data_IF_689525381569
#
_entry.id   IF_689525381569
#
_cell.length_a   1.000
_cell.length_b   1.000
_cell.length_c   1.000
_cell.angle_alpha   90.00
_cell.angle_beta   90.00
_cell.angle_gamma   90.00
#
_symmetry.space_group_name_H-M   'P 1'
#
loop_
_entity.id
_entity.type
_entity.pdbx_description
1 polymer ?
#
# COMPACT_ATOMS: atom_id res chain seq x y z
N UNK A 1 -54.88 24.70 -37.14
CA UNK A 1 -53.72 24.63 -37.95
C UNK A 1 -52.69 25.64 -37.54
N UNK A 2 -52.78 26.74 -36.72
CA UNK A 2 -51.72 27.71 -36.07
C UNK A 2 -51.09 27.29 -34.95
N UNK A 3 -51.50 26.13 -34.13
CA UNK A 3 -50.86 25.09 -32.70
C UNK A 3 -49.75 24.48 -33.17
N UNK A 4 -49.54 23.94 -34.25
CA UNK A 4 -48.88 22.99 -34.61
C UNK A 4 -47.32 23.39 -35.69
N UNK A 5 -46.78 25.20 -35.74
CA UNK A 5 -46.22 25.33 -36.30
C UNK A 5 -45.00 26.19 -35.24
N UNK A 6 -45.58 26.34 -34.31
CA UNK A 6 -45.25 27.10 -32.85
C UNK A 6 -44.02 26.32 -32.25
N UNK A 7 -44.02 24.92 -32.72
CA UNK A 7 -43.27 24.01 -31.96
C UNK A 7 -41.75 23.28 -32.74
N UNK A 8 -41.65 23.74 -34.14
CA UNK A 8 -40.37 23.86 -34.78
C UNK A 8 -39.14 24.52 -34.89
N UNK A 9 -38.98 25.88 -33.96
CA UNK A 9 -37.65 26.65 -33.69
C UNK A 9 -37.24 26.41 -32.63
N UNK A 10 -36.53 24.76 -32.13
CA UNK A 10 -35.58 24.74 -31.03
C UNK A 10 -34.39 25.19 -32.09
N UNK A 11 -33.70 26.05 -31.68
CA UNK A 11 -32.12 25.85 -32.52
C UNK A 11 -31.09 24.73 -32.06
N UNK A 12 -31.39 23.33 -32.84
CA UNK A 12 -30.28 22.97 -33.19
C UNK A 12 -28.98 23.46 -32.69
N UNK A 13 -28.36 23.56 -31.49
CA UNK A 13 -27.12 23.73 -30.65
C UNK A 13 -25.57 22.80 -31.79
N UNK A 14 -25.91 23.38 -32.80
CA UNK A 14 -24.56 23.22 -33.49
C UNK A 14 -23.27 23.43 -32.37
N UNK A 15 -22.54 21.87 -32.41
CA UNK A 15 -21.67 21.00 -31.31
C UNK A 15 -20.14 22.46 -31.48
N UNK A 16 -20.16 22.92 -30.58
CA UNK A 16 -19.05 23.92 -30.10
C UNK A 16 -17.94 23.14 -30.07
N UNK A 17 -17.09 23.23 -31.09
CA UNK A 17 -15.48 22.40 -31.14
C UNK A 17 -15.00 22.33 -30.16
N UNK A 18 -15.10 23.44 -29.03
CA UNK A 18 -14.45 23.89 -27.63
C UNK A 18 -15.20 22.89 -26.56
N UNK A 19 -13.89 22.69 -25.76
CA UNK A 19 -14.04 22.53 -24.07
C UNK A 19 -15.23 23.71 -23.35
N UNK A 20 -16.50 23.35 -23.17
CA UNK A 20 -16.85 24.58 -22.31
C UNK A 20 -16.38 25.28 -20.97
N UNK A 21 -15.91 26.10 -20.86
CA UNK A 21 -15.17 26.44 -19.74
C UNK A 21 -16.35 26.64 -18.43
N UNK A 22 -15.98 26.25 -17.17
CA UNK A 22 -16.76 25.69 -16.09
C UNK A 22 -17.26 24.85 -16.17
N UNK A 23 -17.13 23.64 -17.02
CA UNK A 23 -17.66 22.36 -17.46
C UNK A 23 -16.76 21.25 -16.34
N UNK A 24 -17.22 20.20 -15.42
CA UNK A 24 -16.28 19.03 -15.35
C UNK A 24 -15.26 19.33 -16.38
N UNK A 25 -15.08 18.55 -17.46
CA UNK A 25 -13.89 18.59 -18.11
C UNK A 25 -12.84 18.90 -18.17
N UNK A 26 -13.29 20.66 -18.51
CA UNK A 26 -12.65 22.11 -18.06
C UNK A 26 -11.54 21.98 -17.25
N UNK A 27 -12.52 21.57 -15.61
CA UNK A 27 -11.52 21.65 -14.73
C UNK A 27 -10.57 20.63 -14.40
N UNK A 28 -11.23 19.76 -15.30
CA UNK A 28 -9.62 18.39 -15.07
C UNK A 28 -8.56 18.71 -15.65
N UNK A 29 -8.87 18.76 -17.01
CA UNK A 29 -8.16 19.43 -18.29
C UNK A 29 -6.97 19.94 -17.42
N UNK A 30 -7.54 21.43 -16.96
CA UNK A 30 -6.80 22.77 -16.12
C UNK A 30 -5.94 21.75 -14.97
N UNK A 31 -6.54 21.12 -14.32
CA UNK A 31 -6.19 20.45 -13.21
C UNK A 31 -4.69 19.40 -13.85
N UNK A 32 -4.64 18.81 -15.00
CA UNK A 32 -3.73 18.36 -15.65
C UNK A 32 -2.49 18.77 -16.16
N UNK A 33 -2.85 19.87 -16.39
CA UNK A 33 -2.00 20.96 -17.26
C UNK A 33 -1.48 21.97 -16.49
N UNK A 34 -1.80 22.38 -15.35
CA UNK A 34 -1.32 23.52 -14.68
C UNK A 34 -1.00 23.16 -13.09
N UNK A 35 -1.62 21.79 -12.42
CA UNK A 35 -1.89 22.04 -11.17
C UNK A 35 0.27 21.52 -11.02
N UNK A 36 0.48 22.25 -10.29
CA UNK A 36 2.21 21.75 -9.20
C UNK A 36 2.05 20.35 -8.80
N UNK A 37 0.70 20.36 -7.70
CA UNK A 37 0.38 18.97 -7.23
C UNK A 37 0.22 17.90 -7.84
N UNK A 38 -0.19 18.25 -8.88
CA UNK A 38 -0.49 17.12 -9.63
C UNK A 38 0.61 16.61 -10.78
N UNK A 39 1.32 17.55 -11.29
CA UNK A 39 2.88 17.67 -11.89
C UNK A 39 3.84 17.03 -11.11
N UNK A 40 3.94 17.14 -9.76
CA UNK A 40 4.97 16.62 -8.48
C UNK A 40 4.66 15.20 -8.31
N UNK A 41 3.43 14.50 -8.80
CA UNK A 41 3.36 13.08 -8.50
C UNK A 41 4.02 12.14 -9.76
N UNK A 42 4.31 10.96 -9.05
CA UNK A 42 4.85 10.24 -9.72
C UNK A 42 4.42 9.60 -11.18
N UNK A 43 4.86 9.11 -12.67
CA UNK A 43 4.38 9.12 -13.69
C UNK A 43 2.77 7.99 -13.51
N UNK A 44 3.28 7.04 -13.13
CA UNK A 44 2.08 6.06 -12.32
C UNK A 44 1.11 6.52 -11.92
N UNK A 45 1.26 7.49 -10.67
CA UNK A 45 0.21 8.05 -10.20
C UNK A 45 -0.63 9.20 -11.04
N UNK A 46 -0.24 9.87 -11.46
CA UNK A 46 -0.49 10.78 -12.86
C UNK A 46 -1.31 10.05 -13.99
N UNK A 47 -0.86 8.96 -14.41
CA UNK A 47 -1.57 8.42 -15.35
C UNK A 47 -3.04 7.68 -14.40
N UNK A 48 -2.67 7.05 -13.28
CA UNK A 48 -4.10 6.58 -12.99
C UNK A 48 -4.78 7.21 -12.43
N UNK A 49 -4.36 8.71 -12.03
CA UNK A 49 -5.56 9.66 -11.98
C UNK A 49 -6.20 10.38 -12.75
N UNK A 50 -5.55 10.04 -13.75
CA UNK A 50 -5.89 10.79 -15.22
C UNK A 50 -6.95 9.52 -15.44
N UNK A 51 -6.72 8.45 -15.71
CA UNK A 51 -7.82 7.67 -16.19
C UNK A 51 -8.48 7.47 -15.02
N UNK A 52 -8.76 7.45 -14.09
CA UNK A 52 -10.17 7.80 -13.10
C UNK A 52 -10.94 9.10 -12.81
N UNK A 53 -10.40 10.29 -13.56
CA UNK A 53 -10.89 11.19 -13.56
C UNK A 53 -11.86 11.33 -15.06
N UNK A 54 -10.98 10.89 -16.05
CA UNK A 54 -11.69 10.33 -17.47
C UNK A 54 -12.68 9.72 -17.66
N UNK A 55 -12.90 8.46 -16.89
CA UNK A 55 -13.31 7.73 -17.06
C UNK A 55 -14.99 8.07 -16.30
N UNK A 56 -14.88 9.64 -16.08
CA UNK A 56 -16.03 10.08 -15.28
C UNK A 56 -17.07 10.94 -16.57
N UNK A 57 -16.11 11.08 -17.80
CA UNK A 57 -15.95 11.80 -18.60
C UNK A 57 -17.47 11.56 -19.60
N UNK A 58 -17.40 10.19 -19.84
CA UNK A 58 -18.97 9.64 -20.78
C UNK A 58 -19.59 9.24 -20.06
N UNK A 59 -19.75 9.15 -18.21
CA UNK A 59 -20.94 8.76 -17.68
C UNK A 59 -22.10 9.81 -18.07
N UNK A 60 -23.69 9.42 -17.72
CA UNK A 60 -24.59 10.20 -18.32
C UNK A 60 -25.01 10.98 -17.20
N UNK A 61 -25.50 12.08 -17.19
CA UNK A 61 -25.85 12.63 -15.50
C UNK A 61 -26.74 11.96 -14.93
N UNK A 62 -27.64 11.30 -15.60
CA UNK A 62 -28.86 10.48 -15.21
C UNK A 62 -29.06 9.48 -16.33
N UNK A 63 -29.73 8.23 -15.48
CA UNK A 63 -29.96 6.51 -16.46
C UNK A 63 -30.89 7.18 -17.56
N UNK A 64 -30.26 6.89 -19.00
CA UNK A 64 -31.28 7.57 -20.18
C UNK A 64 -30.91 8.90 -20.89
N UNK A 65 -30.55 9.84 -20.20
CA UNK A 65 -29.71 10.86 -20.51
C UNK A 65 -29.00 11.52 -21.57
N UNK A 66 -29.16 12.46 -22.44
CA UNK A 66 -28.46 12.21 -23.52
C UNK A 66 -27.25 13.71 -23.21
N UNK A 67 -26.89 13.59 -22.12
CA UNK A 67 -25.94 14.40 -21.61
C UNK A 67 -25.03 13.71 -20.39
N UNK A 68 -23.74 14.35 -20.98
CA UNK A 68 -22.54 13.30 -20.10
C UNK A 68 -21.90 14.38 -19.03
N UNK A 69 -20.96 13.65 -17.89
CA UNK A 69 -20.72 14.33 -17.01
C UNK A 69 -19.43 15.62 -17.60
N UNK A 70 -18.85 14.88 -18.30
CA UNK A 70 -17.59 16.05 -19.27
C UNK A 70 -18.71 17.42 -19.35
N UNK A 71 -19.38 17.46 -19.59
CA UNK A 71 -20.27 19.17 -19.76
C UNK A 71 -20.64 19.18 -18.68
N UNK A 72 -21.14 18.07 -17.39
CA UNK A 72 -21.90 18.83 -16.46
C UNK A 72 -21.35 20.25 -16.05
N UNK A 73 -21.68 21.48 -15.51
CA UNK A 73 -21.70 22.46 -15.27
C UNK A 73 -21.07 22.26 -13.28
N UNK A 74 -19.94 23.19 -13.21
CA UNK A 74 -19.10 23.28 -11.88
C UNK A 74 -20.21 23.34 -11.07
N UNK A 75 -20.99 24.42 -11.20
CA UNK A 75 -22.22 24.86 -10.15
C UNK A 75 -22.82 24.07 -9.52
N UNK A 76 -23.26 22.70 -10.44
CA UNK A 76 -24.15 21.88 -10.22
C UNK A 76 -23.77 20.57 -9.29
N UNK A 77 -22.34 20.91 -9.76
CA UNK A 77 -21.57 19.24 -8.97
C UNK A 77 -21.54 19.50 -7.33
N UNK A 78 -22.85 19.02 -7.14
CA UNK A 78 -22.67 18.95 -5.51
C UNK A 78 -22.14 17.62 -5.17
N UNK A 79 -22.71 17.55 -3.81
CA UNK A 79 -21.99 15.66 -2.95
C UNK A 79 -22.89 14.83 -3.41
N UNK A 80 -24.09 15.02 -3.89
CA UNK A 80 -25.04 14.22 -4.50
C UNK A 80 -24.53 13.49 -5.84
N UNK A 81 -23.94 14.52 -6.69
CA UNK A 81 -23.59 14.51 -7.96
C UNK A 81 -22.14 13.34 -7.60
N UNK A 82 -21.28 13.54 -7.07
CA UNK A 82 -20.10 12.62 -6.89
C UNK A 82 -20.82 11.80 -6.08
N UNK A 83 -21.35 11.70 -5.07
CA UNK A 83 -22.26 10.55 -4.31
C UNK A 83 -22.82 9.63 -5.54
N UNK A 84 -23.17 9.65 -6.54
CA UNK A 84 -24.18 9.12 -8.06
C UNK A 84 -22.47 8.74 -8.79
N UNK A 85 -21.76 9.28 -9.14
CA UNK A 85 -20.77 8.85 -9.68
C UNK A 85 -19.73 7.60 -8.73
N UNK A 86 -19.74 8.23 -7.46
CA UNK A 86 -18.93 6.87 -6.54
C UNK A 86 -19.56 5.66 -7.02
N UNK A 87 -20.97 5.67 -6.74
CA UNK A 87 -22.03 4.68 -6.41
C UNK A 87 -21.92 3.46 -8.07
N UNK A 88 -21.78 4.45 -8.78
CA UNK A 88 -21.69 3.29 -9.98
C UNK A 88 -20.37 2.10 -10.06
N UNK A 89 -19.24 2.66 -9.18
CA UNK A 89 -18.40 1.74 -8.82
C UNK A 89 -18.58 0.98 -7.58
N UNK A 90 -20.05 1.28 -6.51
CA UNK A 90 -19.85 0.36 -5.92
C UNK A 90 -19.90 -0.86 -5.69
N UNK A 91 -19.62 -1.78 -6.68
CA UNK A 91 -19.55 -3.55 -6.84
C UNK A 91 -17.75 -3.40 -6.47
N UNK A 92 -17.08 -1.93 -6.26
CA UNK A 92 -15.55 -2.37 -6.14
C UNK A 92 -15.19 -1.27 -5.49
N UNK A 93 -15.73 -1.03 -4.23
CA UNK A 93 -15.38 -0.28 -3.15
C UNK A 93 -14.04 1.01 -2.97
N UNK A 94 -12.93 0.36 -3.63
CA UNK A 94 -11.88 0.40 -3.64
C UNK A 94 -11.69 1.32 -4.53
N UNK A 95 -12.60 1.19 -5.85
CA UNK A 95 -12.53 2.03 -7.53
C UNK A 95 -13.21 3.02 -6.84
N UNK A 96 -14.29 2.90 -6.26
CA UNK A 96 -15.33 3.89 -5.84
C UNK A 96 -15.07 5.45 -5.24
N UNK A 97 -14.05 4.95 -3.95
CA UNK A 97 -12.93 5.54 -3.18
C UNK A 97 -12.24 6.27 -4.00
N UNK A 98 -11.90 5.33 -4.64
CA UNK A 98 -10.05 6.00 -5.45
C UNK A 98 -10.87 7.88 -6.54
N UNK A 99 -12.06 7.30 -6.56
CA UNK A 99 -12.64 8.26 -7.56
C UNK A 99 -12.81 9.73 -7.01
N UNK A 100 -13.98 9.34 -5.67
CA UNK A 100 -13.85 10.34 -4.45
C UNK A 100 -12.72 10.96 -4.64
N UNK A 101 -11.59 10.41 -4.50
CA UNK A 101 -10.38 10.70 -3.76
C UNK A 101 -9.99 11.95 -5.01
N UNK A 102 -9.98 11.36 -6.30
CA UNK A 102 -9.04 12.26 -7.58
C UNK A 102 -10.08 13.36 -7.14
N UNK A 103 -11.49 13.13 -7.16
CA UNK A 103 -12.33 14.53 -7.71
C UNK A 103 -12.41 15.56 -6.75
N UNK A 104 -12.04 14.98 -5.62
CA UNK A 104 -11.60 15.59 -4.23
C UNK A 104 -9.69 16.38 -4.61
N UNK A 105 -9.38 16.01 -4.93
CA UNK A 105 -7.85 17.02 -5.61
C UNK A 105 -8.04 17.95 -6.61
N UNK A 106 -8.96 17.55 -7.11
CA UNK A 106 -9.32 18.45 -8.52
C UNK A 106 -9.77 19.70 -8.04
N UNK A 107 -11.19 19.47 -7.63
CA UNK A 107 -11.54 20.72 -6.95
C UNK A 107 -10.96 21.60 -5.80
N UNK A 108 -10.03 20.63 -4.35
CA UNK A 108 -9.40 21.69 -3.94
C UNK A 108 -8.51 22.48 -4.47
N UNK A 109 -7.93 22.20 -5.69
CA UNK A 109 -7.03 22.91 -6.49
C UNK A 109 -7.86 23.87 -7.12
N UNK A 110 -9.23 23.73 -8.19
CA UNK A 110 -9.77 24.25 -8.68
C UNK A 110 -10.10 25.74 -7.45
N UNK A 111 -10.83 25.56 -6.01
CA UNK A 111 -10.80 26.67 -5.43
C UNK A 111 -9.73 27.25 -4.85
N UNK A 112 -8.60 27.29 -5.40
CA UNK A 112 -7.28 27.86 -4.73
C UNK A 112 -7.10 28.85 -6.37
N UNK A 113 -7.25 27.86 -7.10
CA UNK A 113 -6.57 28.40 -8.21
C UNK A 113 -7.60 29.86 -8.21
N UNK A 114 -7.17 30.58 -9.07
CA UNK A 114 -7.74 31.64 -9.60
C UNK A 114 -7.26 32.03 -11.36
N UNK A 115 -8.56 32.61 -12.00
CA UNK A 115 -8.44 32.88 -13.53
C UNK A 115 -7.61 34.28 -13.57
N UNK A 116 -7.56 35.21 -14.64
CA UNK A 116 -7.32 36.40 -14.53
C UNK A 116 -8.24 37.08 -14.47
N UNK A 117 -9.39 37.12 -14.53
CA UNK A 117 -10.17 37.99 -13.39
C UNK A 117 -10.51 37.76 -11.88
N UNK A 118 -9.70 36.66 -11.36
CA UNK A 118 -9.48 36.87 -9.78
C UNK A 118 -10.41 35.83 -9.34
N UNK A 119 -11.58 35.21 -10.35
CA UNK A 119 -12.49 34.14 -9.75
C UNK A 119 -11.78 32.77 -9.95
N UNK A 120 -11.94 31.83 -8.75
CA UNK A 120 -11.21 30.57 -8.11
C UNK A 120 -12.09 29.85 -9.58
N UNK A 121 -11.71 29.06 -9.85
CA UNK A 121 -12.01 27.72 -10.92
C UNK A 121 -13.23 26.70 -10.69
N UNK A 122 -13.55 26.98 -9.19
CA UNK A 122 -14.37 26.42 -8.74
C UNK A 122 -15.07 26.89 -7.95
N UNK A 123 -16.07 26.97 -7.31
CA UNK A 123 -16.60 28.09 -6.49
C UNK A 123 -16.71 27.03 -5.13
N UNK A 124 -16.73 25.98 -5.10
CA UNK A 124 -16.28 25.23 -3.98
C UNK A 124 -15.81 24.02 -4.31
N UNK A 125 -15.87 22.82 -2.65
CA UNK A 125 -15.09 21.25 -3.01
C UNK A 125 -15.90 20.41 -2.54
N UNK A 126 -17.11 20.33 -3.01
CA UNK A 126 -18.31 19.27 -3.06
C UNK A 126 -18.14 17.85 -2.51
N UNK A 127 -16.69 17.72 -3.09
CA UNK A 127 -16.09 16.05 -2.99
C UNK A 127 -15.67 16.01 -1.69
N UNK A 128 -15.26 17.07 -0.94
CA UNK A 128 -14.75 17.06 0.58
C UNK A 128 -15.87 16.33 1.67
N UNK A 129 -17.07 16.94 1.14
CA UNK A 129 -18.16 16.34 1.88
C UNK A 129 -18.70 14.35 1.54
N UNK A 130 -18.01 14.00 0.25
CA UNK A 130 -18.85 13.24 -0.07
C UNK A 130 -18.12 11.95 0.70
N UNK A 131 -19.08 11.57 1.28
CA UNK A 131 -18.84 9.86 2.12
C UNK A 131 -17.95 8.37 1.33
N UNK A 132 -17.08 7.58 2.41
CA UNK A 132 -16.27 6.96 1.21
C UNK A 132 -17.56 5.54 1.90
N UNK A 133 -17.55 4.74 0.58
CA UNK A 133 -17.86 3.17 1.16
C UNK A 133 -17.53 2.51 2.21
N UNK A 134 -18.04 1.91 2.83
CA UNK A 134 -16.69 1.01 3.96
C UNK A 134 -16.05 0.07 3.18
N UNK A 135 -15.17 -0.55 3.85
CA UNK A 135 -14.56 -1.55 3.19
C UNK A 135 -14.04 -2.47 3.82
N UNK A 136 -14.49 -3.97 4.18
CA UNK A 136 -14.27 -4.55 4.37
C UNK A 136 -12.66 -5.64 4.46
N UNK A 137 -11.70 -4.71 4.13
CA UNK A 137 -10.29 -5.71 3.66
C UNK A 137 -9.66 -6.04 4.76
N UNK A 138 -9.81 -7.36 5.09
CA UNK A 138 -8.20 -7.80 5.79
C UNK A 138 -7.00 -7.51 5.53
N UNK A 139 -6.74 -7.18 4.30
CA UNK A 139 -5.88 -6.70 3.39
C UNK A 139 -5.08 -7.68 3.11
N UNK A 140 -3.31 -8.05 2.26
CA UNK A 140 -2.91 -8.87 2.02
C UNK A 140 -2.36 -9.91 3.10
N UNK A 141 -2.92 -11.56 2.65
CA UNK A 141 -2.69 -12.36 3.56
C UNK A 141 -0.86 -12.44 3.87
N UNK A 142 -1.05 -12.57 5.25
CA UNK A 142 0.50 -12.81 5.75
C UNK A 142 0.88 -14.38 5.34
N UNK A 143 1.92 -14.19 5.13
CA UNK A 143 2.30 -16.38 4.75
C UNK A 143 2.72 -16.49 6.08
N UNK A 144 2.12 -17.83 6.37
CA UNK A 144 2.47 -18.61 7.23
C UNK A 144 4.33 -19.27 6.74
N UNK A 145 4.88 -19.86 7.93
CA UNK A 145 5.91 -21.07 8.15
C UNK A 145 5.55 -21.56 7.12
N UNK A 146 4.85 -22.64 7.22
CA UNK A 146 4.09 -23.90 6.41
C UNK A 146 3.99 -23.09 5.26
N UNK A 147 3.30 -22.14 4.53
CA UNK A 147 3.57 -21.75 3.67
C UNK A 147 5.05 -21.00 2.84
N UNK A 148 5.51 -21.11 3.58
CA UNK A 148 7.06 -20.45 2.97
C UNK A 148 7.61 -21.71 2.79
N UNK A 149 7.90 -22.82 3.91
CA UNK A 149 8.48 -23.99 2.99
C UNK A 149 7.50 -25.05 2.31
N UNK A 150 6.27 -24.73 2.08
CA UNK A 150 5.61 -25.29 0.61
C UNK A 150 6.40 -24.84 -0.75
N UNK A 151 6.54 -23.16 -0.56
CA UNK A 151 7.23 -22.77 -1.62
C UNK A 151 7.99 -23.23 -1.90
N UNK A 152 8.95 -23.70 -1.13
CA UNK A 152 10.44 -23.89 -1.17
C UNK A 152 10.96 -25.05 -1.44
N UNK A 153 9.93 -25.90 -1.14
CA UNK A 153 9.54 -27.33 -1.29
C UNK A 153 9.12 -27.55 -3.49
N UNK A 154 8.59 -26.99 -3.81
CA UNK A 154 8.00 -26.66 -4.97
C UNK A 154 9.22 -25.87 -5.89
N UNK A 155 9.80 -24.91 -5.29
CA UNK A 155 10.58 -24.10 -6.03
C UNK A 155 11.91 -23.87 -5.49
N UNK A 156 12.80 -25.20 -5.88
CA UNK A 156 14.08 -25.40 -5.01
C UNK A 156 15.21 -24.44 -5.74
N UNK A 157 16.41 -24.36 -4.48
CA UNK A 157 17.49 -23.45 -5.10
C UNK A 157 18.37 -23.24 -6.00
N UNK A 158 18.41 -22.32 -6.83
CA UNK A 158 18.74 -22.17 -8.07
C UNK A 158 17.76 -22.02 -8.87
N UNK A 159 16.33 -21.69 -7.92
CA UNK A 159 15.15 -21.52 -9.19
C UNK A 159 15.51 -19.49 -9.22
N UNK A 160 14.52 -19.22 -10.22
CA UNK A 160 13.94 -17.99 -10.35
C UNK A 160 12.89 -17.31 -8.87
N UNK A 161 12.38 -18.43 -8.96
CA UNK A 161 11.07 -18.07 -8.35
C UNK A 161 11.47 -18.32 -6.27
N UNK A 162 12.68 -19.46 -5.93
CA UNK A 162 13.31 -19.42 -5.19
C UNK A 162 14.52 -18.13 -5.07
N UNK A 163 14.97 -17.40 -5.68
CA UNK A 163 15.29 -16.56 -5.63
C UNK A 163 14.71 -15.06 -5.39
N UNK A 164 13.09 -15.35 -5.71
CA UNK A 164 12.63 -13.96 -5.32
C UNK A 164 11.84 -14.19 -4.20
N UNK A 165 11.63 -15.36 -3.47
CA UNK A 165 11.43 -15.33 -2.45
C UNK A 165 12.36 -15.04 -1.18
N UNK A 166 13.23 -15.26 -1.18
CA UNK A 166 14.97 -15.01 -0.64
C UNK A 166 14.84 -13.67 -0.69
N UNK A 167 14.45 -12.86 -1.74
CA UNK A 167 14.68 -11.57 -2.32
C UNK A 167 13.10 -10.72 -1.22
N UNK A 168 12.44 -11.23 -1.73
CA UNK A 168 11.60 -10.27 -1.17
C UNK A 168 11.05 -10.62 0.80
N UNK A 169 11.82 -11.71 1.08
CA UNK A 169 11.48 -12.31 2.41
C UNK A 169 12.60 -11.70 3.42
N UNK A 170 13.71 -11.81 3.06
CA UNK A 170 14.88 -11.37 3.89
C UNK A 170 15.48 -10.26 3.75
N UNK A 171 15.48 -9.68 3.05
CA UNK A 171 14.57 -8.01 2.80
C UNK A 171 14.10 -7.47 3.01
N UNK A 172 12.93 -7.77 3.37
CA UNK A 172 11.31 -7.01 3.59
C UNK A 172 10.96 -6.28 2.37
N UNK A 173 11.55 -5.72 1.14
CA UNK A 173 11.20 -5.39 0.72
C UNK A 173 9.98 -5.24 -0.51
N UNK A 174 9.66 -3.98 -0.91
CA UNK A 174 8.48 -3.99 -1.86
C UNK A 174 8.90 -4.91 -3.28
N UNK A 175 7.97 -5.44 -4.29
CA UNK A 175 8.07 -6.31 -5.57
C UNK A 175 8.95 -4.99 -6.27
N UNK A 176 8.63 -3.66 -6.27
CA UNK A 176 8.84 -2.66 -7.15
C UNK A 176 10.71 -2.40 -7.04
N UNK A 177 10.98 -2.76 -5.61
CA UNK A 177 12.37 -2.76 -5.04
C UNK A 177 13.03 -3.29 -5.36
N UNK A 178 12.72 -4.97 -5.23
CA UNK A 178 13.41 -6.13 -5.41
C UNK A 178 13.43 -6.15 -6.90
N UNK A 179 12.73 -5.92 -7.89
CA UNK A 179 12.92 -5.98 -9.19
C UNK A 179 13.79 -5.14 -10.41
N UNK A 180 14.65 -4.30 -9.14
CA UNK A 180 15.72 -2.99 -9.35
C UNK A 180 17.02 -3.55 -8.73
N UNK A 181 16.92 -4.77 -7.77
CA UNK A 181 18.19 -4.89 -7.03
C UNK A 181 19.56 -5.86 -8.06
N UNK A 182 20.55 -5.65 -8.36
CA UNK A 182 21.19 -6.16 -8.83
C UNK A 182 22.65 -6.40 -8.20
N UNK A 183 23.51 -6.87 -8.65
CA UNK A 183 24.76 -7.06 -7.93
C UNK A 183 25.71 -5.59 -7.77
N UNK A 184 25.05 -4.67 -8.59
CA UNK A 184 25.64 -3.08 -8.23
C UNK A 184 25.27 -2.83 -7.05
N UNK A 185 24.43 -3.44 -6.42
CA UNK A 185 23.78 -2.64 -4.72
C UNK A 185 24.69 -2.90 -4.06
N UNK A 186 25.50 -4.40 -4.05
CA UNK A 186 25.93 -5.55 -3.60
C UNK A 186 27.56 -4.67 -2.98
N UNK A 187 28.13 -4.36 -1.83
CA UNK A 187 29.45 -4.07 -1.38
C UNK A 187 29.33 -4.28 0.14
N UNK A 188 30.63 -5.08 0.34
CA UNK A 188 31.18 -5.75 1.19
C UNK A 188 30.25 -6.30 2.45
N UNK A 189 29.38 -7.06 1.90
CA UNK A 189 28.21 -8.03 2.24
C UNK A 189 27.18 -7.12 2.72
N UNK A 190 26.85 -6.25 2.01
CA UNK A 190 25.80 -5.09 2.43
C UNK A 190 24.66 -5.09 0.84
N UNK A 191 23.57 -4.83 1.32
CA UNK A 191 22.87 -4.62 -0.39
C UNK A 191 22.39 -2.86 0.18
N UNK A 192 22.92 -2.05 -0.35
CA UNK A 192 22.47 -0.46 -0.48
C UNK A 192 21.59 0.08 -1.89
N UNK A 193 20.50 0.41 -1.29
CA UNK A 193 19.68 1.07 -2.55
C UNK A 193 18.55 2.15 -2.30
N UNK A 194 17.68 3.40 -2.66
CA UNK A 194 17.03 4.11 -2.65
C UNK A 194 15.62 2.93 -3.13
N UNK A 195 14.16 3.33 -2.02
CA UNK A 195 13.53 2.33 -2.00
C UNK A 195 12.08 3.28 -3.08
N UNK A 196 11.96 2.39 -4.07
CA UNK A 196 11.51 2.62 -5.60
C UNK A 196 10.12 3.73 -5.48
N UNK A 197 9.36 3.73 -4.05
CA UNK A 197 7.90 3.97 -3.72
C UNK A 197 8.31 5.29 -2.64
N UNK A 198 7.94 6.75 -3.41
CA UNK A 198 8.27 8.00 -2.58
C UNK A 198 9.88 8.54 -3.03
N UNK A 199 10.52 7.83 -3.94
CA UNK A 199 11.98 8.44 -4.25
C UNK A 199 11.88 9.58 -4.85
N UNK A 200 10.77 10.41 -5.49
CA UNK A 200 10.74 11.85 -5.89
C UNK A 200 10.45 12.46 -4.70
N UNK A 201 9.58 12.50 -3.82
CA UNK A 201 9.77 12.82 -2.59
C UNK A 201 10.11 12.75 -1.03
N UNK A 202 10.09 11.85 -0.64
CA UNK A 202 11.35 11.55 0.57
C UNK A 202 11.83 10.19 0.10
N UNK A 203 13.13 10.34 -0.48
CA UNK A 203 13.55 9.24 -0.72
C UNK A 203 14.09 8.89 0.51
N UNK A 204 13.79 7.24 0.71
CA UNK A 204 14.39 6.37 1.54
C UNK A 204 15.57 5.34 1.31
N UNK A 205 17.06 5.61 1.65
CA UNK A 205 18.42 4.54 1.32
C UNK A 205 18.34 3.94 2.62
N UNK A 206 18.12 2.47 2.16
CA UNK A 206 18.59 1.45 3.21
C UNK A 206 20.00 0.69 2.65
N UNK A 207 20.73 0.33 3.73
CA UNK A 207 21.59 -0.70 3.53
C UNK A 207 21.20 -1.77 5.11
N UNK A 208 21.30 -2.71 4.01
CA UNK A 208 21.22 -4.19 4.87
C UNK A 208 22.01 -4.95 5.11
N UNK A 209 22.33 -5.71 5.49
CA UNK A 209 23.53 -6.70 5.56
C UNK A 209 22.69 -8.10 4.92
N UNK A 210 23.67 -8.52 4.35
CA UNK A 210 22.96 -9.96 3.51
C UNK A 210 23.39 -11.10 4.34
N UNK A 211 22.24 -11.63 4.92
CA UNK A 211 22.98 -13.01 5.53
C UNK A 211 23.33 -14.13 5.14
N UNK A 212 23.63 -14.81 5.45
CA UNK A 212 24.27 -16.24 4.28
C UNK A 212 23.21 -16.93 3.86
N UNK A 213 22.01 -16.78 4.01
CA UNK A 213 21.12 -17.39 3.40
C UNK A 213 20.67 -16.90 2.12
N UNK A 214 20.65 -15.75 2.20
CA UNK A 214 20.19 -15.08 1.08
C UNK A 214 21.10 -15.11 0.32
N UNK A 215 22.82 -14.67 0.44
CA UNK A 215 23.64 -14.86 -0.52
C UNK A 215 24.15 -16.35 -1.04
N UNK A 216 24.13 -17.14 -0.34
CA UNK A 216 24.27 -19.04 -1.13
C UNK A 216 22.68 -18.55 -2.04
N UNK A 217 21.72 -18.54 -1.99
CA UNK A 217 20.66 -18.26 -2.63
C UNK A 217 20.65 -17.46 -4.04
N UNK A 218 21.27 -16.28 -3.79
CA UNK A 218 22.25 -15.49 -5.18
C UNK A 218 22.99 -16.46 -5.67
N UNK A 219 24.07 -16.47 -4.99
CA UNK A 219 24.86 -17.04 -5.87
C UNK A 219 24.74 -18.69 -6.58
N UNK A 220 23.67 -19.44 -6.27
CA UNK A 220 22.98 -20.17 -7.09
C UNK A 220 21.86 -20.17 -7.84
N UNK A 221 21.94 -18.74 -8.15
CA UNK A 221 20.62 -18.87 -8.83
C UNK A 221 20.84 -18.00 -10.35
N UNK A 222 19.96 -17.98 -11.33
CA UNK A 222 20.47 -17.38 -12.47
C UNK A 222 19.99 -15.85 -11.79
N UNK A 223 20.99 -15.04 -12.32
CA UNK A 223 20.60 -13.60 -12.15
C UNK A 223 21.23 -13.49 -13.50
N UNK A 224 20.26 -11.90 -13.72
CA UNK A 224 20.67 -10.77 -14.84
C UNK A 224 22.07 -10.02 -14.74
N UNK A 225 22.28 -9.91 -15.91
CA UNK A 225 23.44 -8.68 -15.24
C UNK A 225 23.67 -7.50 -14.82
N UNK A 226 22.37 -6.36 -14.64
CA UNK A 226 21.84 -5.60 -14.16
C UNK A 226 20.69 -5.79 -12.59
N UNK A 227 20.21 -6.84 -12.86
CA UNK A 227 19.01 -7.55 -12.03
C UNK A 227 19.04 -8.81 -11.77
N UNK A 228 19.17 -9.07 -10.14
CA UNK A 228 18.69 -10.40 -9.70
C UNK A 228 18.02 -11.26 -10.58
N UNK A 229 16.89 -10.63 -10.42
CA UNK A 229 15.17 -11.10 -11.27
C UNK A 229 15.53 -10.85 -12.95
N UNK A 230 15.62 -11.37 -13.47
CA UNK A 230 15.19 -11.34 -15.07
C UNK A 230 14.28 -12.16 -15.25
N UNK A 231 13.33 -11.65 -16.40
CA UNK A 231 12.39 -12.30 -17.56
C UNK A 231 12.71 -13.99 -17.79
N UNK A 232 12.10 -14.59 -19.16
CA UNK A 232 12.47 -16.01 -19.69
C UNK A 232 13.10 -15.23 -21.05
N UNK A 233 13.19 -13.51 -20.90
CA UNK A 233 13.82 -12.97 -21.84
C UNK A 233 15.09 -12.37 -21.52
N UNK A 234 15.79 -12.66 -20.69
CA UNK A 234 16.68 -12.50 -19.68
C UNK A 234 16.75 -10.76 -19.63
N UNK A 235 15.54 -10.04 -19.73
CA UNK A 235 14.99 -8.89 -19.47
C UNK A 235 14.77 -8.58 -17.85
N UNK A 236 15.43 -7.46 -17.34
CA UNK A 236 14.46 -6.67 -16.17
C UNK A 236 12.86 -6.98 -16.07
N UNK A 237 12.40 -7.71 -15.07
CA UNK A 237 10.97 -7.11 -14.38
C UNK A 237 10.05 -5.89 -14.72
N UNK A 238 9.01 -5.86 -15.71
CA UNK A 238 8.42 -4.58 -14.76
C UNK A 238 7.29 -5.27 -13.76
N UNK A 239 7.54 -3.79 -12.55
CA UNK A 239 6.82 -4.35 -11.69
C UNK A 239 5.43 -5.04 -11.79
N UNK A 240 4.44 -5.16 -12.89
CA UNK A 240 3.06 -5.82 -13.15
C UNK A 240 3.73 -7.30 -13.83
N UNK A 241 4.60 -7.17 -14.31
CA UNK A 241 4.84 -8.68 -15.38
C UNK A 241 5.80 -9.44 -13.67
N UNK A 242 6.39 -9.40 -12.80
CA UNK A 242 7.13 -9.81 -11.69
C UNK A 242 5.94 -10.48 -11.18
N UNK A 243 4.50 -9.33 -10.70
CA UNK A 243 3.89 -9.62 -9.92
C UNK A 243 2.76 -10.56 -10.55
N UNK A 244 2.59 -11.26 -12.06
CA UNK A 244 2.05 -12.32 -12.52
C UNK A 244 3.07 -12.96 -12.33
N UNK A 245 4.10 -13.08 -12.74
CA UNK A 245 5.03 -14.11 -12.83
C UNK A 245 5.54 -14.78 -10.98
N UNK A 246 4.97 -14.03 -10.54
CA UNK A 246 5.23 -14.62 -9.15
C UNK A 246 3.63 -15.26 -8.18
N UNK A 247 3.00 -14.47 -9.08
CA UNK A 247 0.92 -15.33 -8.56
C UNK A 247 1.49 -16.79 -8.95
N UNK A 248 2.33 -17.00 -10.54
CA UNK A 248 2.02 -18.01 -11.69
C UNK A 248 3.05 -18.68 -10.21
N UNK A 249 4.12 -18.56 -9.47
CA UNK A 249 4.23 -19.58 -8.88
C UNK A 249 4.04 -19.55 -7.63
N UNK A 250 3.28 -19.26 -6.74
CA UNK A 250 2.60 -19.14 -5.98
C UNK A 250 1.03 -20.32 -6.09
N UNK A 251 0.79 -20.10 -7.30
CA UNK A 251 -0.39 -20.91 -8.03
C UNK A 251 0.99 -22.53 -7.81
N UNK A 252 1.70 -22.61 -8.51
CA UNK A 252 1.99 -24.09 -8.62
C UNK A 252 2.64 -24.52 -7.77
N UNK A 253 2.89 -23.78 -6.58
CA UNK A 253 3.26 -24.14 -5.34
C UNK A 253 1.66 -24.57 -4.01
N UNK A 254 0.52 -24.14 -5.22
CA UNK A 254 -1.09 -24.09 -4.29
C UNK A 254 -1.36 -23.09 -3.28
N UNK A 255 -0.13 -22.32 -3.61
CA UNK A 255 -0.91 -21.01 -2.80
C UNK A 255 -1.34 -19.81 -3.02
N UNK A 256 -2.71 -20.27 -3.62
CA UNK A 256 -3.79 -19.48 -3.99
C UNK A 256 -3.44 -17.75 -3.90
N UNK A 257 -3.79 -17.82 -2.01
CA UNK A 257 -4.12 -16.50 -1.91
C UNK A 257 -2.89 -15.56 -1.07
N UNK A 258 -1.47 -16.19 -1.24
CA UNK A 258 -0.59 -15.68 -1.32
C UNK A 258 0.09 -14.53 -1.87
N UNK A 259 1.24 -13.58 -1.66
CA UNK A 259 1.86 -12.93 -2.46
C UNK A 259 2.42 -12.04 -2.10
N UNK A 260 3.25 -11.61 -3.46
CA UNK A 260 4.81 -10.70 -2.77
C UNK A 260 4.77 -10.39 -1.69
N UNK A 261 3.27 -9.11 -1.82
CA UNK A 261 3.19 -8.38 -0.43
C UNK A 261 2.64 -9.05 0.62
N UNK A 262 2.51 -10.06 0.83
CA UNK A 262 2.10 -10.97 2.17
C UNK A 262 3.65 -11.49 2.92
N UNK A 263 4.40 -11.56 1.56
CA UNK A 263 5.98 -12.03 1.97
C UNK A 263 6.50 -10.81 3.11
N UNK A 264 6.25 -9.59 2.57
CA UNK A 264 6.67 -8.03 3.94
C UNK A 264 6.19 -8.55 4.96
N UNK A 265 4.72 -8.60 5.05
CA UNK A 265 4.45 -9.01 6.18
C UNK A 265 4.85 -9.78 7.01
N UNK A 266 4.91 -10.85 6.72
CA UNK A 266 5.44 -12.18 7.11
C UNK A 266 7.08 -11.91 7.80
N UNK A 267 7.45 -11.46 6.71
CA UNK A 267 9.01 -10.97 7.13
C UNK A 267 9.01 -10.02 8.67
N UNK A 268 7.98 -8.98 8.31
CA UNK A 268 7.71 -8.11 9.89
C UNK A 268 7.52 -8.92 10.99
N UNK A 269 6.38 -10.23 10.52
CA UNK A 269 5.64 -10.66 11.81
C UNK A 269 7.04 -11.54 12.20
N UNK A 270 7.52 -12.33 11.52
CA UNK A 270 8.75 -13.84 11.96
C UNK A 270 9.92 -12.64 12.29
N UNK A 271 10.25 -11.41 11.99
CA UNK A 271 11.23 -10.87 12.56
C UNK A 271 10.33 -10.11 14.42
N UNK A 272 9.44 -9.46 14.56
CA UNK A 272 8.60 -9.22 15.53
C UNK A 272 9.04 -10.49 16.58
N UNK A 273 8.48 -11.69 15.98
CA UNK A 273 8.06 -13.05 17.05
C UNK A 273 9.33 -13.42 17.50
N UNK A 274 10.55 -12.79 16.13
CA UNK A 274 11.61 -13.41 16.79
C UNK A 274 12.12 -12.19 17.88
N UNK A 275 11.78 -10.86 18.38
CA UNK A 275 12.26 -10.01 19.18
C UNK A 275 12.93 -8.69 18.78
N UNK A 276 12.56 -8.33 17.45
CA UNK A 276 12.79 -6.91 16.56
C UNK A 276 12.27 -6.13 17.21
N UNK A 277 13.13 -5.26 17.66
CA UNK A 277 12.24 -3.66 18.32
C UNK A 277 11.29 -3.15 17.47
N UNK A 278 10.57 -1.97 17.66
CA UNK A 278 9.96 -1.09 16.47
C UNK A 278 11.38 -0.61 15.80
N UNK A 279 11.99 -0.35 16.41
CA UNK A 279 13.18 0.59 15.46
C UNK A 279 13.99 -0.37 14.66
N UNK A 280 14.61 -1.61 14.99
CA UNK A 280 14.75 -2.48 14.21
C UNK A 280 13.64 -2.93 12.79
N UNK A 281 12.64 -2.74 13.24
CA UNK A 281 11.80 -3.18 11.66
C UNK A 281 11.61 -1.74 10.92
N UNK A 282 11.76 -0.20 11.53
CA UNK A 282 11.64 0.37 11.03
C UNK A 282 13.08 0.43 9.95
N UNK A 283 13.94 -0.01 10.42
CA UNK A 283 15.11 -0.08 9.62
C UNK A 283 15.35 -1.36 8.92
N UNK A 284 15.01 -2.07 8.96
CA UNK A 284 14.69 -3.19 8.17
C UNK A 284 13.79 -2.70 6.91
N UNK A 285 12.85 -2.39 7.40
CA UNK A 285 11.27 -1.85 6.17
C UNK A 285 11.44 -0.50 5.46
N UNK A 286 12.40 0.22 6.43
CA UNK A 286 12.33 1.39 5.74
C UNK A 286 11.07 2.44 6.36
N UNK A 287 10.38 2.14 7.34
CA UNK A 287 9.01 2.94 7.84
C UNK A 287 9.61 4.20 8.34
N UNK A 288 9.28 5.02 7.82
CA UNK A 288 9.24 6.92 8.57
C UNK A 288 8.45 6.87 9.75
N UNK A 289 6.99 6.10 10.00
CA UNK A 289 6.89 6.01 10.96
C UNK A 289 6.94 4.90 12.11
N UNK A 290 6.40 4.56 13.51
CA UNK A 290 6.26 3.53 13.97
C UNK A 290 4.72 3.17 13.83
N UNK A 291 4.04 3.47 13.39
CA UNK A 291 2.43 2.73 13.35
C UNK A 291 2.76 1.17 13.08
N UNK A 292 3.45 1.47 11.59
CA UNK A 292 3.27 -0.31 10.57
C UNK A 292 4.22 -1.19 11.93
N UNK A 293 5.45 -0.37 12.63
CA UNK A 293 6.25 -1.75 13.42
C UNK A 293 5.42 -1.97 14.67
N UNK A 294 4.75 -0.63 15.40
CA UNK A 294 3.92 -0.99 16.43
C UNK A 294 2.74 -2.17 16.41
N UNK A 295 2.23 -1.72 15.10
CA UNK A 295 1.50 -3.62 14.55
C UNK A 295 1.55 -4.83 14.41
N UNK A 296 3.30 -4.64 14.05
CA UNK A 296 3.89 -6.10 14.18
C UNK A 296 4.33 -6.47 15.75
N UNK A 297 5.25 -5.77 16.17
CA UNK A 297 5.59 -5.93 17.67
C UNK A 297 4.64 -6.00 18.78
N UNK A 298 3.60 -5.47 18.62
CA UNK A 298 2.64 -5.38 19.66
C UNK A 298 2.12 -6.73 20.11
N UNK A 299 1.47 -7.37 18.80
CA UNK A 299 1.25 -9.28 19.84
C UNK A 299 1.95 -9.56 19.85
N UNK A 300 3.67 -9.97 19.59
CA UNK A 300 4.40 -10.47 19.65
C UNK A 300 5.09 -10.13 20.87
N UNK A 301 5.21 -8.70 21.23
CA UNK A 301 5.51 -7.89 22.89
C UNK A 301 4.56 -8.75 24.02
N UNK A 302 2.96 -8.52 23.68
CA UNK A 302 2.13 -9.28 24.13
C UNK A 302 2.46 -10.46 24.75
N UNK A 303 2.59 -11.42 23.69
CA UNK A 303 3.31 -12.51 23.90
C UNK A 303 3.73 -13.10 25.12
N UNK A 304 5.57 -12.10 24.59
CA UNK A 304 6.73 -12.46 25.22
C UNK A 304 6.58 -11.78 26.84
N UNK A 305 6.00 -11.19 26.76
CA UNK A 305 5.82 -10.07 28.17
C UNK A 305 4.76 -10.83 29.13
N UNK A 306 4.00 -11.77 28.37
CA UNK A 306 3.02 -12.72 29.28
C UNK A 306 3.60 -13.89 29.46
N UNK A 307 4.25 -14.07 28.85
CA UNK A 307 4.91 -15.32 29.30
C UNK A 307 6.58 -15.23 30.22
N UNK A 308 7.26 -13.73 30.44
CA UNK A 308 7.67 -13.70 30.82
C UNK A 308 7.54 -13.17 32.50
N UNK A 309 6.33 -12.80 32.19
CA UNK A 309 5.99 -12.29 33.49
C UNK A 309 4.72 -13.70 34.45
N UNK A 310 3.88 -13.87 33.68
CA UNK A 310 3.29 -15.35 34.52
C UNK A 310 3.61 -15.94 35.68
N UNK A 311 4.90 -16.33 35.72
CA UNK A 311 5.72 -16.78 36.99
C UNK A 311 5.42 -16.28 37.95
N UNK A 312 5.55 -14.40 38.22
CA UNK A 312 5.06 -13.57 39.14
C UNK A 312 3.82 -14.08 39.85
N UNK A 313 2.78 -14.15 38.76
CA UNK A 313 1.52 -14.44 39.58
C UNK A 313 1.39 -15.65 40.74
N UNK A 314 2.60 -16.39 40.52
CA UNK A 314 2.84 -18.05 41.57
C UNK A 314 3.52 -17.91 41.95
N UNK A 315 4.47 -16.81 42.43
CA UNK A 315 5.23 -16.34 43.15
C UNK A 315 5.44 -16.95 45.09
N UNK A 316 3.90 -16.59 45.41
CA UNK A 316 3.84 -17.36 47.18
C UNK A 316 3.82 -19.06 47.15
N UNK A 317 3.39 -19.58 45.94
CA UNK A 317 3.70 -21.17 45.86
C UNK A 317 5.04 -21.56 45.81
N UNK A 318 6.18 -20.96 45.34
CA UNK A 318 7.77 -21.06 45.46
C UNK A 318 8.19 -20.71 47.21
N UNK A 319 7.78 -19.80 47.87
CA UNK A 319 7.89 -19.29 49.24
C UNK A 319 7.56 -20.44 50.40
N UNK A 320 6.75 -21.46 50.26
CA UNK A 320 6.28 -22.00 50.48
C UNK A 320 7.01 -23.53 50.84
N UNK A 321 7.44 -23.53 49.68
CA UNK A 321 8.33 -24.95 49.18
C UNK A 321 9.87 -25.04 49.74
N UNK A 322 10.43 -23.75 50.27
CA UNK A 322 11.11 -23.42 50.62
C UNK A 322 11.61 -23.41 52.36
N UNK A 323 10.24 -23.64 52.89
CA UNK A 323 10.72 -23.85 54.59
C UNK A 323 9.78 -25.11 54.86
N UNK A 324 10.92 -25.59 54.63
CA UNK A 324 10.97 -27.13 55.37
C UNK A 324 11.62 -27.10 56.86
N UNK A 325 10.79 -27.72 57.70
CA UNK A 325 11.18 -27.70 59.31
C UNK A 325 12.62 -27.51 59.63
N UNK A 326 13.43 -26.61 59.63
CA UNK A 326 14.65 -26.13 60.63
C UNK A 326 14.58 -26.63 62.04
N UNK A 327 14.63 -27.69 62.09
CA UNK A 327 15.03 -28.15 63.18
C UNK A 327 15.62 -26.95 64.10
N UNK A 328 14.87 -26.22 64.99
CA UNK A 328 15.92 -25.55 66.09
C UNK A 328 16.78 -26.46 66.86
N UNK A 329 17.97 -26.06 67.23
CA UNK A 329 18.90 -26.34 68.26
C UNK A 329 18.72 -25.67 69.37
N UNK A 330 17.67 -26.41 70.78
CA UNK A 330 17.83 -26.22 71.78
C UNK A 330 19.44 -25.87 72.30
N UNK A 331 19.14 -24.47 72.94
CA UNK A 331 20.39 -23.44 73.69
C UNK A 331 19.75 -22.94 74.61
N UNK A 332 19.76 -23.02 75.43
CA UNK A 332 18.96 -22.37 76.80
C UNK A 332 20.67 -21.48 77.16
N UNK A 333 19.89 -19.92 77.02
CA UNK A 333 20.49 -18.98 77.42
C UNK A 333 19.95 -17.99 78.74
N UNK A 334 19.75 -18.68 80.01
CA UNK A 334 19.75 -17.96 81.33
C UNK A 334 20.24 -18.57 82.28
N UNK A 335 21.42 -18.29 82.77
CA UNK A 335 22.25 -18.34 83.95
C UNK A 335 23.33 -17.63 83.68
N UNK A 336 23.55 -17.16 84.42
CA UNK A 336 24.59 -16.11 85.06
C UNK A 336 24.81 -14.51 85.31
N UNK A 337 24.66 -13.97 86.34
CA UNK A 337 25.09 -12.68 86.92
C UNK A 337 24.30 -11.42 86.36
#
# INVERSE_FOLDING_TARGET
MAAYESAKAEPKSTPKSGIDSNSWRWLCVKYFSESPDFKALDDRTQYVRRRILESTFDEPIAPGASRFYRDFPLSRMTVEAIEVLRDRKAAKPAAANARVKAIRQVFKWGVRKKSADGRPYAPSNPAREASYIKTHSTGYHSWTPEEVRRFEERHRVGTKARLALALLLFTGQRRSDITRLGRQNLRNGRITFTQYKGRKRNPTQLTLPIIPALQRIIDASPCGELTFLVNDLHRPFTDAGFGNKFRQWCNEAGLKNCSAHGLRKAGAAIAADNGATTKQLMAIFGWSSSKMADYYTRGADQKRLAESAMHMLGAEEQSEAETGPTKRPGGTFWDKN
#
